data_IF_598598148161
#
_entry.id   IF_598598148161
#
_cell.length_a   1.000
_cell.length_b   1.000
_cell.length_c   1.000
_cell.angle_alpha   90.00
_cell.angle_beta   90.00
_cell.angle_gamma   90.00
#
_symmetry.space_group_name_H-M   'P 1'
#
loop_
_entity.id
_entity.type
_entity.pdbx_description
1 polymer ?
#
# COMPACT_ATOMS: atom_id res chain seq x y z
N UNK A 1 6.77 58.05 -20.37
CA UNK A 1 7.86 58.57 -20.66
C UNK A 1 8.54 57.57 -21.33
N UNK A 2 8.71 58.26 -22.62
CA UNK A 2 9.98 57.45 -23.44
C UNK A 2 10.68 55.96 -23.77
N UNK A 3 9.83 55.93 -25.20
CA UNK A 3 10.62 55.32 -26.29
C UNK A 3 11.56 56.31 -26.61
N UNK A 4 13.01 56.21 -27.87
CA UNK A 4 12.91 56.30 -28.90
C UNK A 4 13.54 54.74 -29.65
N UNK A 5 12.77 54.05 -30.84
CA UNK A 5 13.08 54.32 -32.68
C UNK A 5 14.61 54.25 -32.83
N UNK A 6 14.02 53.26 -33.80
CA UNK A 6 14.43 53.41 -35.01
C UNK A 6 15.88 53.57 -35.71
N UNK A 7 16.57 52.70 -36.51
CA UNK A 7 16.78 52.89 -37.89
C UNK A 7 17.40 51.95 -38.40
N UNK A 8 16.42 52.02 -39.84
CA UNK A 8 16.73 51.16 -41.05
C UNK A 8 18.02 51.34 -41.58
N UNK A 9 18.87 50.50 -42.32
CA UNK A 9 19.61 50.79 -43.74
C UNK A 9 19.77 50.08 -44.79
N UNK A 10 19.25 50.20 -45.72
CA UNK A 10 19.20 49.32 -47.40
C UNK A 10 20.68 50.24 -47.90
N UNK A 11 21.03 49.51 -48.68
CA UNK A 11 21.86 49.64 -49.27
C UNK A 11 22.60 48.59 -50.49
N UNK A 12 22.22 47.67 -51.55
CA UNK A 12 22.04 48.02 -52.81
C UNK A 12 22.89 48.26 -53.81
N UNK A 13 23.12 46.98 -54.90
CA UNK A 13 23.63 47.44 -56.19
C UNK A 13 25.30 46.84 -56.06
N UNK A 14 25.44 45.93 -56.99
CA UNK A 14 25.38 45.28 -58.25
C UNK A 14 26.38 45.41 -58.86
N UNK A 15 26.79 44.13 -60.10
CA UNK A 15 27.63 44.04 -60.80
C UNK A 15 28.00 42.28 -61.98
N UNK A 16 27.32 42.30 -62.58
CA UNK A 16 27.06 41.35 -63.98
C UNK A 16 28.73 40.86 -64.14
N UNK A 17 28.83 39.90 -64.79
CA UNK A 17 29.48 39.59 -65.96
C UNK A 17 29.86 38.09 -65.83
N UNK A 18 29.02 37.65 -66.67
CA UNK A 18 28.50 36.03 -67.36
C UNK A 18 30.02 35.92 -67.83
N UNK A 19 30.51 34.54 -67.75
CA UNK A 19 31.23 33.63 -68.47
C UNK A 19 30.66 32.06 -68.54
N UNK A 20 30.50 32.13 -70.16
CA UNK A 20 29.63 30.70 -70.23
C UNK A 20 30.77 29.31 -69.99
N UNK A 21 30.46 28.57 -69.13
CA UNK A 21 31.53 27.29 -69.61
C UNK A 21 30.60 26.04 -69.19
N UNK A 22 30.29 25.12 -70.50
CA UNK A 22 29.63 24.23 -70.80
C UNK A 22 30.03 22.99 -69.40
N UNK A 23 29.52 22.55 -68.59
CA UNK A 23 29.28 21.48 -67.82
C UNK A 23 28.19 20.74 -67.48
N UNK A 24 28.36 19.56 -68.00
CA UNK A 24 27.14 18.69 -67.82
C UNK A 24 26.26 18.52 -66.72
N UNK A 25 25.37 18.91 -66.21
CA UNK A 25 24.41 18.88 -65.47
C UNK A 25 23.73 17.05 -64.94
N UNK A 26 24.78 17.28 -63.82
CA UNK A 26 24.39 15.55 -63.05
C UNK A 26 23.10 15.94 -62.95
N UNK A 27 22.37 15.06 -62.86
CA UNK A 27 20.73 15.10 -62.22
C UNK A 27 20.78 15.03 -61.07
N UNK A 28 20.50 15.61 -60.19
CA UNK A 28 20.82 14.92 -58.26
C UNK A 28 19.82 13.92 -58.26
N UNK A 29 20.93 12.86 -57.70
CA UNK A 29 20.52 11.28 -57.41
C UNK A 29 19.20 11.64 -56.38
N UNK A 30 17.67 10.71 -56.67
CA UNK A 30 16.85 10.92 -55.87
C UNK A 30 17.63 10.85 -53.91
N UNK A 31 17.58 11.60 -53.48
CA UNK A 31 17.61 10.89 -52.37
C UNK A 31 16.75 10.08 -51.46
N UNK A 32 17.70 9.23 -50.70
CA UNK A 32 17.10 7.81 -50.76
C UNK A 32 16.36 8.18 -49.11
N UNK A 33 15.24 7.65 -49.26
CA UNK A 33 14.46 8.52 -48.33
C UNK A 33 14.61 7.21 -47.55
N UNK A 34 15.43 7.41 -46.72
CA UNK A 34 15.55 6.68 -45.27
C UNK A 34 14.01 5.69 -44.55
N UNK A 35 14.10 4.73 -44.63
CA UNK A 35 13.08 3.79 -44.52
C UNK A 35 13.04 3.94 -42.81
N UNK A 36 11.89 4.92 -42.50
CA UNK A 36 11.62 4.89 -40.96
C UNK A 36 11.18 3.49 -40.60
N UNK A 37 11.88 3.00 -39.65
CA UNK A 37 12.18 1.97 -39.08
C UNK A 37 10.84 1.82 -38.87
N UNK A 38 9.56 0.45 -38.69
CA UNK A 38 8.34 0.23 -38.37
C UNK A 38 8.05 0.41 -36.82
N UNK A 39 7.56 1.59 -36.62
CA UNK A 39 7.00 1.96 -35.47
C UNK A 39 6.37 0.89 -34.10
N UNK A 40 7.45 0.61 -33.47
CA UNK A 40 6.73 -0.91 -32.38
C UNK A 40 5.45 -0.30 -32.01
N UNK A 41 4.64 -1.39 -32.16
CA UNK A 41 3.10 -1.71 -31.98
C UNK A 41 2.55 -1.44 -30.60
N UNK A 42 1.80 -0.57 -29.85
CA UNK A 42 1.50 0.06 -28.84
C UNK A 42 0.43 -0.95 -27.99
N UNK A 43 0.15 -0.91 -26.88
CA UNK A 43 -1.09 -1.63 -26.21
C UNK A 43 -1.53 -0.96 -24.99
N UNK A 44 -2.37 -0.57 -24.74
CA UNK A 44 -3.32 0.11 -23.60
C UNK A 44 -3.45 -0.88 -22.69
N UNK A 45 -3.37 -1.04 -21.43
CA UNK A 45 -2.98 -1.74 -20.17
C UNK A 45 -3.94 -0.91 -19.11
N UNK A 46 -5.38 -1.04 -18.96
CA UNK A 46 -5.84 -0.58 -17.63
C UNK A 46 -5.69 -1.66 -16.36
N UNK A 47 -5.02 -1.02 -15.25
CA UNK A 47 -4.54 -1.68 -13.76
C UNK A 47 -5.91 -0.89 -12.89
N UNK A 48 -6.61 -1.61 -12.14
CA UNK A 48 -7.58 -1.06 -11.23
C UNK A 48 -6.99 -0.87 -9.97
N UNK A 49 -7.42 0.40 -9.16
CA UNK A 49 -6.61 0.76 -7.61
C UNK A 49 -8.10 1.42 -6.98
N UNK A 50 -8.45 0.26 -5.83
CA UNK A 50 -9.30 0.96 -5.04
C UNK A 50 -8.73 0.85 -3.62
N UNK A 51 -9.27 2.24 -2.44
CA UNK A 51 -8.76 2.50 -1.92
C UNK A 51 -9.76 3.95 -1.04
N UNK A 52 -9.95 3.60 0.04
CA UNK A 52 -10.94 5.08 1.02
C UNK A 52 -9.89 6.12 0.36
N UNK A 53 -10.46 6.58 -0.74
CA UNK A 53 -9.82 8.14 -0.99
C UNK A 53 -11.05 9.62 -0.26
N UNK A 54 -11.90 8.98 0.57
CA UNK A 54 -12.43 10.07 1.44
C UNK A 54 -12.82 9.50 2.33
N UNK A 55 -13.25 10.46 3.18
CA UNK A 55 -14.09 10.14 4.95
C UNK A 55 -12.35 10.04 5.79
N UNK A 56 -12.80 9.72 6.97
CA UNK A 56 -11.91 9.74 7.87
C UNK A 56 -10.02 8.87 7.79
N UNK A 57 -10.20 7.81 6.64
CA UNK A 57 -9.06 7.23 6.63
C UNK A 57 -8.19 7.26 5.28
N UNK A 58 -9.08 9.05 4.60
CA UNK A 58 -8.22 8.68 3.69
C UNK A 58 -6.93 9.43 3.11
N UNK A 59 -6.23 9.79 4.25
CA UNK A 59 -4.57 9.58 4.17
C UNK A 59 -4.12 8.26 3.73
N UNK A 60 -4.73 7.35 4.26
CA UNK A 60 -4.10 6.11 4.08
C UNK A 60 -4.20 5.27 2.89
N UNK A 61 -5.78 5.89 2.63
CA UNK A 61 -5.99 5.52 0.86
C UNK A 61 -5.48 6.45 0.11
N UNK A 62 -4.84 7.49 0.24
CA UNK A 62 -4.02 8.12 -0.39
C UNK A 62 -2.91 7.94 -0.58
N UNK A 63 -2.21 7.21 0.46
CA UNK A 63 -0.78 6.60 0.73
C UNK A 63 -0.65 5.01 -0.24
N UNK A 64 -1.99 4.26 -0.15
CA UNK A 64 -2.08 2.75 -0.86
C UNK A 64 -2.07 3.91 -2.83
N UNK A 65 -2.74 4.55 -2.92
CA UNK A 65 -2.72 4.92 -4.44
C UNK A 65 -1.74 5.55 -4.82
N UNK A 66 -0.84 6.57 -4.06
CA UNK A 66 0.58 6.98 -4.30
C UNK A 66 1.72 5.37 -4.77
N UNK A 67 1.48 4.45 -3.95
CA UNK A 67 2.20 3.39 -4.14
C UNK A 67 2.21 2.93 -5.79
N UNK A 68 0.80 2.45 -5.74
CA UNK A 68 0.39 2.01 -7.69
C UNK A 68 0.75 3.06 -8.05
N UNK A 69 0.24 4.52 -8.23
CA UNK A 69 0.77 5.29 -9.65
C UNK A 69 1.97 5.41 -9.56
N UNK A 70 3.15 5.68 -8.56
CA UNK A 70 4.85 5.48 -8.86
C UNK A 70 5.09 4.28 -9.54
N UNK A 71 4.23 2.93 -9.28
CA UNK A 71 4.46 1.81 -9.92
C UNK A 71 4.68 1.98 -11.47
N UNK A 72 2.71 2.48 -11.50
CA UNK A 72 2.76 2.80 -13.05
C UNK A 72 3.32 3.74 -13.87
N UNK A 73 3.74 4.71 -12.93
CA UNK A 73 4.31 5.55 -14.16
C UNK A 73 5.73 5.36 -14.05
N UNK A 74 6.87 4.40 -13.58
CA UNK A 74 8.04 4.27 -13.32
C UNK A 74 8.04 3.52 -14.83
N UNK A 75 6.82 2.46 -14.55
CA UNK A 75 6.64 1.36 -15.66
C UNK A 75 6.43 2.01 -16.99
N UNK A 76 5.75 2.81 -17.25
CA UNK A 76 5.53 3.86 -18.35
C UNK A 76 7.35 4.30 -19.05
N UNK A 77 7.70 5.19 -18.13
CA UNK A 77 8.81 5.56 -18.09
C UNK A 77 9.92 4.30 -19.00
N UNK A 78 9.51 3.16 -17.95
CA UNK A 78 10.98 2.16 -18.69
C UNK A 78 10.69 1.65 -19.70
N UNK A 79 9.24 2.16 -20.45
CA UNK A 79 8.57 1.83 -21.36
C UNK A 79 9.18 -0.15 -22.06
N UNK A 80 8.41 -0.07 -21.20
CA UNK A 80 8.27 -1.80 -20.54
C UNK A 80 7.31 -2.84 -22.32
N UNK A 81 8.00 -3.96 -22.77
CA UNK A 81 7.26 -4.24 -23.62
C UNK A 81 6.65 -5.79 -23.60
N UNK A 82 5.43 -5.96 -23.79
CA UNK A 82 4.73 -7.30 -23.62
C UNK A 82 4.40 -7.74 -24.52
N UNK A 83 4.34 -9.04 -24.99
CA UNK A 83 4.59 -10.06 -26.10
C UNK A 83 4.46 -9.08 -27.42
N UNK A 84 5.82 -8.47 -27.45
CA UNK A 84 6.10 -7.32 -28.49
C UNK A 84 5.76 -6.42 -28.72
N UNK A 85 4.78 -5.89 -28.29
CA UNK A 85 4.21 -4.52 -27.95
C UNK A 85 4.87 -3.18 -27.23
N UNK A 86 5.00 -2.36 -27.13
CA UNK A 86 5.00 -0.98 -26.16
C UNK A 86 3.54 -1.09 -24.97
N UNK A 87 4.03 -1.52 -24.03
CA UNK A 87 3.00 -1.19 -22.77
C UNK A 87 2.93 0.16 -22.30
N UNK A 88 1.98 0.54 -22.38
CA UNK A 88 1.13 1.91 -22.13
C UNK A 88 0.10 1.52 -20.52
N UNK A 89 0.69 1.64 -19.47
CA UNK A 89 -0.61 1.57 -18.04
C UNK A 89 -1.28 2.80 -17.95
N UNK A 90 -2.50 2.74 -17.67
CA UNK A 90 -3.31 3.61 -16.72
C UNK A 90 -4.12 3.13 -15.47
N UNK A 91 -3.79 3.62 -14.78
CA UNK A 91 -4.22 3.51 -13.32
C UNK A 91 -5.71 4.05 -13.10
N UNK A 92 -6.57 3.07 -13.21
CA UNK A 92 -8.42 3.36 -12.60
C UNK A 92 -8.28 3.13 -11.17
N UNK A 93 -8.06 4.64 -10.45
CA UNK A 93 -8.47 4.79 -8.82
C UNK A 93 -9.47 5.00 -8.97
N UNK A 94 -10.14 4.23 -7.77
CA UNK A 94 -11.56 4.14 -7.47
C UNK A 94 -11.83 4.57 -5.83
N UNK A 95 -12.64 5.63 -5.13
CA UNK A 95 -13.32 5.23 -3.80
C UNK A 95 -13.87 4.16 -3.75
N UNK A 96 -13.96 3.35 -2.45
CA UNK A 96 -14.42 2.70 -1.71
C UNK A 96 -15.11 3.06 -0.35
N UNK A 97 -14.84 4.42 -0.27
CA UNK A 97 -15.09 4.77 1.13
C UNK A 97 -14.93 4.22 2.54
N UNK A 98 -14.21 2.99 2.30
CA UNK A 98 -13.85 2.20 3.45
C UNK A 98 -15.67 1.65 3.74
N UNK A 99 -16.47 1.50 2.26
CA UNK A 99 -17.70 0.81 2.92
C UNK A 99 -18.16 -0.15 1.56
N UNK A 100 -18.09 -1.44 2.72
CA UNK A 100 -18.23 -2.86 1.42
C UNK A 100 -19.29 -2.95 0.39
N UNK A 101 -20.12 -2.08 0.24
CA UNK A 101 -21.20 -1.81 -0.67
C UNK A 101 -20.85 -1.27 -1.42
N UNK A 102 -20.14 -0.22 -1.13
CA UNK A 102 -19.69 0.98 -2.42
C UNK A 102 -18.76 -0.13 -2.67
N UNK A 103 -17.69 -0.69 -2.13
CA UNK A 103 -16.47 -1.74 -2.65
C UNK A 103 -16.75 -2.75 -4.02
N UNK A 104 -18.57 -3.56 -3.79
CA UNK A 104 -18.78 -4.04 -4.53
C UNK A 104 -19.46 -3.45 -5.73
N UNK A 105 -19.31 -1.84 -5.55
CA UNK A 105 -20.12 -1.39 -7.16
C UNK A 105 -18.66 -1.01 -7.79
N UNK A 106 -17.78 -0.43 -7.45
CA UNK A 106 -16.60 0.10 -7.18
C UNK A 106 -15.68 -1.27 -7.85
N UNK A 107 -15.93 -2.24 -7.89
CA UNK A 107 -15.22 -3.85 -8.16
C UNK A 107 -15.78 -4.01 -9.55
N UNK A 108 -17.58 -3.87 -9.46
CA UNK A 108 -18.10 -4.08 -10.88
C UNK A 108 -17.80 -3.15 -11.60
N UNK A 109 -17.52 -1.64 -11.57
CA UNK A 109 -17.11 -0.96 -12.23
C UNK A 109 -15.72 -1.04 -13.04
N UNK A 110 -14.67 -1.56 -12.24
CA UNK A 110 -13.47 -2.06 -12.87
C UNK A 110 -13.26 -3.33 -13.68
N UNK A 111 -14.49 -4.13 -13.42
CA UNK A 111 -14.89 -5.64 -14.61
C UNK A 111 -15.23 -5.01 -15.48
N UNK A 112 -16.28 -4.13 -15.68
CA UNK A 112 -17.03 -3.41 -16.86
C UNK A 112 -15.72 -2.38 -17.32
N UNK A 113 -14.83 -1.65 -17.49
CA UNK A 113 -13.71 -1.10 -17.86
C UNK A 113 -12.97 -1.95 -18.53
N UNK A 114 -12.62 -3.41 -17.97
CA UNK A 114 -11.92 -4.50 -18.53
C UNK A 114 -10.55 -4.38 -17.77
N UNK A 115 -10.09 -3.60 -16.93
CA UNK A 115 -8.94 -3.92 -16.25
C UNK A 115 -8.15 -5.36 -16.31
N UNK A 116 -7.07 -5.55 -16.61
CA UNK A 116 -6.10 -6.08 -16.52
C UNK A 116 -5.63 -6.75 -15.73
N UNK A 117 -6.10 -6.03 -14.19
CA UNK A 117 -4.97 -6.41 -12.90
C UNK A 117 -5.73 -5.31 -12.04
N UNK A 118 -5.93 -5.63 -10.83
CA UNK A 118 -6.49 -4.81 -9.65
C UNK A 118 -5.69 -4.69 -8.20
N UNK A 119 -4.58 -3.65 -8.00
CA UNK A 119 -4.02 -3.22 -7.02
C UNK A 119 -5.22 -3.19 -5.81
N UNK A 120 -5.17 -3.66 -4.84
CA UNK A 120 -6.47 -2.83 -3.87
C UNK A 120 -7.20 -4.21 -3.16
N UNK A 121 -8.14 -3.99 -2.77
CA UNK A 121 -8.41 -3.06 -2.09
C UNK A 121 -8.34 -2.92 -0.33
N UNK A 122 -7.89 -1.16 0.15
CA UNK A 122 -7.13 -1.41 1.18
C UNK A 122 -7.86 -2.09 2.41
N UNK A 123 -9.22 -1.89 2.95
CA UNK A 123 -9.76 -2.60 4.13
C UNK A 123 -10.08 -3.95 3.51
N UNK A 124 -9.66 -5.17 4.58
CA UNK A 124 -10.47 -6.43 4.88
C UNK A 124 -11.79 -6.67 4.68
N UNK A 125 -12.99 -5.51 5.20
CA UNK A 125 -13.67 -5.57 5.20
C UNK A 125 -14.42 -5.35 3.59
N UNK A 126 -13.84 -4.27 3.07
CA UNK A 126 -14.50 -4.17 1.35
C UNK A 126 -13.12 -4.88 0.72
N UNK A 127 -12.28 -5.37 0.55
CA UNK A 127 -11.29 -6.27 0.01
C UNK A 127 -12.06 -7.37 -0.43
N UNK A 128 -12.87 -8.08 1.01
CA UNK A 128 -13.09 -9.64 0.98
C UNK A 128 -14.54 -10.05 0.04
N UNK A 129 -15.43 -9.26 0.21
CA UNK A 129 -16.83 -9.06 -0.91
C UNK A 129 -16.01 -8.49 -2.17
N UNK A 130 -15.18 -7.56 -2.38
CA UNK A 130 -14.63 -7.42 -3.98
C UNK A 130 -14.09 -8.65 -4.68
N UNK A 131 -13.31 -9.23 -3.50
CA UNK A 131 -12.67 -10.10 -4.20
C UNK A 131 -13.38 -11.45 -4.98
N UNK A 132 -14.56 -11.32 -5.11
CA UNK A 132 -15.65 -12.26 -5.58
C UNK A 132 -15.75 -12.02 -6.60
N UNK A 133 -16.25 -10.44 -7.17
CA UNK A 133 -16.53 -10.19 -8.26
C UNK A 133 -14.92 -10.15 -8.77
N UNK A 134 -14.25 -9.90 -8.92
CA UNK A 134 -12.88 -10.43 -9.69
C UNK A 134 -12.76 -11.59 -9.82
N UNK A 135 -12.40 -12.39 -8.95
CA UNK A 135 -12.62 -13.92 -9.28
C UNK A 135 -13.49 -14.39 -10.13
N UNK A 136 -15.03 -14.03 -10.11
CA UNK A 136 -15.69 -14.52 -10.98
C UNK A 136 -15.77 -13.75 -12.24
N UNK A 137 -14.91 -12.95 -12.49
CA UNK A 137 -14.57 -12.27 -13.97
C UNK A 137 -13.24 -12.59 -14.06
N UNK A 138 -12.23 -13.63 -13.39
CA UNK A 138 -11.23 -13.99 -13.72
C UNK A 138 -10.08 -13.03 -14.01
N UNK A 139 -10.10 -11.62 -12.80
CA UNK A 139 -9.23 -10.43 -12.74
C UNK A 139 -8.55 -11.14 -11.55
N UNK A 140 -7.10 -11.23 -11.78
CA UNK A 140 -6.00 -11.39 -10.50
C UNK A 140 -6.10 -9.81 -9.70
N UNK A 141 -6.23 -9.64 -8.27
CA UNK A 141 -6.11 -9.15 -7.64
C UNK A 141 -4.63 -9.16 -6.24
N UNK A 142 -3.91 -8.29 -6.50
CA UNK A 142 -3.21 -8.11 -5.36
C UNK A 142 -3.91 -7.11 -4.09
N UNK A 143 -3.59 -6.79 -2.68
CA UNK A 143 -3.87 -6.19 -1.87
C UNK A 143 -2.80 -6.09 -1.06
N UNK A 144 -2.27 -4.84 -0.98
CA UNK A 144 -1.30 -4.42 -0.43
C UNK A 144 -1.48 -3.98 0.99
N UNK A 145 -2.76 -4.07 1.83
CA UNK A 145 -2.92 -3.64 3.13
C UNK A 145 -3.78 -4.53 3.70
N UNK A 146 -5.21 -5.45 2.98
CA UNK A 146 -5.57 -6.15 3.82
C UNK A 146 -5.41 -7.43 4.80
N UNK A 147 -5.43 -7.23 5.60
CA UNK A 147 -4.70 -8.52 6.57
C UNK A 147 -5.86 -9.74 6.94
N UNK A 148 -6.96 -9.30 6.40
CA UNK A 148 -7.96 -10.77 7.48
C UNK A 148 -7.50 -12.12 6.46
N UNK A 149 -7.24 -13.29 7.48
CA UNK A 149 -7.18 -14.59 6.86
C UNK A 149 -8.76 -15.20 5.85
N UNK A 150 -9.80 -14.30 6.01
CA UNK A 150 -10.50 -14.96 5.46
C UNK A 150 -10.83 -14.59 4.02
N UNK A 151 -9.73 -13.75 3.65
CA UNK A 151 -9.50 -13.17 2.13
C UNK A 151 -8.69 -14.04 1.27
N UNK A 152 -8.12 -14.78 1.57
CA UNK A 152 -7.62 -15.82 1.39
C UNK A 152 -7.89 -17.34 1.24
N UNK A 153 -8.67 -17.25 2.63
CA UNK A 153 -9.47 -18.89 2.74
C UNK A 153 -11.05 -19.01 2.11
N UNK A 154 -10.97 -17.84 1.38
CA UNK A 154 -11.92 -18.08 0.29
C UNK A 154 -12.03 -19.31 -0.89
N UNK A 155 -10.76 -19.44 -0.83
CA UNK A 155 -10.18 -20.36 -1.66
C UNK A 155 -9.96 -20.23 -3.61
N UNK A 156 -10.05 -18.66 -3.50
CA UNK A 156 -10.09 -18.07 -4.77
C UNK A 156 -8.53 -18.01 -5.54
N UNK A 157 -8.39 -18.03 -6.54
CA UNK A 157 -7.09 -18.63 -7.57
C UNK A 157 -6.07 -17.65 -7.67
N UNK A 158 -7.22 -16.59 -8.00
CA UNK A 158 -6.49 -15.00 -8.33
C UNK A 158 -6.44 -14.24 -7.65
N UNK A 159 -6.43 -14.14 -6.05
CA UNK A 159 -6.48 -13.48 -4.53
C UNK A 159 -5.28 -13.17 -4.31
N UNK A 160 -4.67 -12.52 -4.38
CA UNK A 160 -3.41 -12.17 -2.93
C UNK A 160 -2.86 -11.09 -2.51
N UNK A 161 -1.74 -11.56 -1.66
CA UNK A 161 -1.32 -10.29 -0.44
C UNK A 161 0.18 -10.61 -0.53
N UNK A 162 0.59 -9.36 -0.14
CA UNK A 162 1.86 -8.82 -0.03
C UNK A 162 1.95 -8.45 0.96
N UNK A 163 1.44 -8.26 2.02
CA UNK A 163 1.82 -8.02 3.54
C UNK A 163 0.98 -9.23 4.32
N UNK A 164 1.64 -9.35 5.65
CA UNK A 164 1.32 -10.54 6.47
C UNK A 164 -0.27 -10.73 7.04
N UNK A 165 -0.93 -11.58 7.31
CA UNK A 165 -1.82 -12.27 7.88
C UNK A 165 -1.99 -11.53 9.44
N UNK A 166 -3.85 -10.99 9.73
CA UNK A 166 -3.85 -11.32 11.39
C UNK A 166 -3.48 -11.81 12.28
N UNK A 167 -3.74 -13.32 11.74
CA UNK A 167 -3.49 -14.38 12.28
C UNK A 167 -1.96 -15.10 12.87
N UNK A 168 -1.21 -14.07 11.76
CA UNK A 168 0.39 -13.49 12.17
C UNK A 168 0.61 -11.83 13.62
N UNK A 169 0.02 -11.16 12.57
CA UNK A 169 -0.05 -9.84 13.75
C UNK A 169 -0.76 -9.55 14.77
N UNK A 170 -1.98 -10.60 15.14
CA UNK A 170 -2.36 -10.27 16.13
C UNK A 170 -1.64 -11.28 17.28
N UNK A 171 -0.85 -12.62 17.32
CA UNK A 171 -0.02 -13.05 17.69
C UNK A 171 1.02 -12.22 17.84
N UNK A 172 1.94 -11.80 17.04
CA UNK A 172 2.91 -10.81 17.58
C UNK A 172 2.99 -9.88 18.40
N UNK A 173 2.21 -9.10 18.25
CA UNK A 173 1.31 -7.64 19.02
C UNK A 173 1.46 -8.13 20.50
N UNK A 174 0.12 -9.25 20.55
CA UNK A 174 -0.07 -9.67 21.67
C UNK A 174 1.10 -10.34 22.47
N UNK A 175 2.26 -11.19 21.72
CA UNK A 175 3.72 -12.17 22.44
C UNK A 175 4.35 -10.73 22.93
N UNK A 176 4.35 -9.65 22.12
CA UNK A 176 5.37 -8.46 22.32
C UNK A 176 4.46 -7.82 24.12
N UNK A 177 3.73 -7.51 23.99
CA UNK A 177 3.10 -7.03 24.90
C UNK A 177 3.25 -7.95 26.29
N UNK A 178 2.47 -9.42 26.19
CA UNK A 178 2.60 -10.23 27.19
C UNK A 178 4.31 -10.36 27.43
N UNK A 179 5.22 -10.07 26.73
CA UNK A 179 6.28 -10.31 27.07
C UNK A 179 7.24 -8.96 27.92
N UNK A 180 6.98 -7.86 27.45
CA UNK A 180 7.24 -6.13 27.85
C UNK A 180 6.27 -5.53 29.20
N UNK A 181 5.60 -6.00 28.62
CA UNK A 181 4.23 -5.19 30.25
C UNK A 181 3.43 -5.66 31.05
N UNK A 182 3.59 -7.09 30.17
CA UNK A 182 3.26 -8.51 31.66
C UNK A 182 1.71 -8.03 31.88
N UNK A 183 1.04 -7.71 31.57
CA UNK A 183 -0.40 -6.93 31.74
C UNK A 183 -0.81 -8.33 32.46
N UNK A 184 -1.47 -8.42 33.90
CA UNK A 184 -2.27 -9.53 34.14
C UNK A 184 -3.79 -9.43 33.71
N UNK A 185 -4.53 -8.50 33.02
CA UNK A 185 -5.56 -8.20 32.90
C UNK A 185 -5.75 -7.21 31.47
N UNK A 186 -6.07 -7.69 30.35
CA UNK A 186 -6.71 -7.27 29.03
C UNK A 186 -8.38 -6.56 28.73
N UNK A 187 -8.15 -5.37 28.49
CA UNK A 187 -9.86 -5.05 27.64
C UNK A 187 -9.35 -5.26 25.88
N UNK A 188 -10.43 -5.46 25.29
CA UNK A 188 -10.27 -6.28 24.08
C UNK A 188 -11.36 -5.15 23.14
N UNK A 189 -11.33 -4.28 22.53
CA UNK A 189 -12.39 -3.52 21.79
C UNK A 189 -11.97 -3.88 20.35
N UNK A 190 -13.31 -3.85 19.57
CA UNK A 190 -13.29 -3.50 18.14
C UNK A 190 -14.02 -2.45 17.55
N UNK A 191 -13.77 -2.20 16.13
CA UNK A 191 -14.52 -1.06 15.48
C UNK A 191 -15.76 -1.99 14.89
N UNK A 192 -16.06 -3.64 15.15
CA UNK A 192 -17.06 -4.26 14.21
C UNK A 192 -16.76 -4.30 12.78
N UNK A 193 -16.01 -4.09 12.19
CA UNK A 193 -15.15 -4.49 10.74
C UNK A 193 -15.20 -5.84 10.74
N UNK A 194 -14.35 -6.32 9.24
CA UNK A 194 -14.06 -7.42 9.61
C UNK A 194 -12.53 -7.74 9.68
N UNK A 195 -11.34 -6.21 9.38
CA UNK A 195 -10.61 -5.80 10.13
C UNK A 195 -10.71 -6.20 11.42
N UNK A 196 -10.96 -4.90 12.41
CA UNK A 196 -11.10 -4.77 13.53
C UNK A 196 -11.30 -6.35 14.24
N UNK A 197 -12.32 -6.57 14.06
CA UNK A 197 -12.87 -8.34 14.34
C UNK A 197 -11.64 -9.08 14.63
N UNK A 198 -11.05 -9.50 13.19
CA UNK A 198 -10.77 -10.33 12.96
C UNK A 198 -9.25 -10.48 13.79
N UNK A 199 -8.67 -9.39 13.81
CA UNK A 199 -7.31 -8.66 14.56
C UNK A 199 -7.06 -9.45 15.84
N UNK A 200 -8.56 -8.70 16.25
CA UNK A 200 -8.72 -8.72 17.88
C UNK A 200 -8.96 -9.76 18.44
N UNK A 201 -9.81 -10.63 17.44
CA UNK A 201 -10.04 -11.99 17.62
C UNK A 201 -8.33 -12.87 17.49
N UNK A 202 -7.92 -12.48 17.35
CA UNK A 202 -6.31 -12.94 17.47
C UNK A 202 -5.54 -12.78 18.25
N UNK A 203 -5.51 -11.18 18.51
CA UNK A 203 -4.66 -10.97 19.88
C UNK A 203 -5.82 -11.59 21.09
N UNK A 204 -6.86 -11.86 21.17
CA UNK A 204 -7.60 -12.18 22.57
C UNK A 204 -7.03 -13.67 22.62
N UNK A 205 -7.24 -14.40 21.67
CA UNK A 205 -6.79 -15.32 21.76
C UNK A 205 -5.24 -15.86 21.77
N UNK A 206 -4.43 -15.57 21.37
CA UNK A 206 -3.09 -15.49 22.12
C UNK A 206 -2.88 -14.49 23.36
N UNK A 207 -3.46 -14.03 24.19
CA UNK A 207 -3.11 -13.19 25.42
C UNK A 207 -3.88 -14.66 26.19
N UNK A 208 -5.15 -15.04 26.00
CA UNK A 208 -6.20 -16.02 27.24
C UNK A 208 -4.60 -17.48 26.71
N UNK A 209 -3.84 -18.10 25.68
CA UNK A 209 -3.09 -19.17 25.59
C UNK A 209 -1.65 -18.29 26.65
N UNK A 210 -1.45 -17.26 26.89
CA UNK A 210 -0.49 -16.94 27.33
C UNK A 210 -1.17 -16.40 29.21
N UNK A 211 -1.99 -17.23 29.24
CA UNK A 211 -2.63 -17.11 30.35
C UNK A 211 -3.46 -15.82 31.17
N UNK A 212 -3.17 -14.79 30.18
CA UNK A 212 -3.80 -13.49 31.08
C UNK A 212 -5.02 -13.24 30.75
N UNK A 213 -5.89 -12.37 31.59
CA UNK A 213 -7.26 -12.63 31.76
C UNK A 213 -7.89 -11.26 30.57
N UNK A 214 -8.38 -11.86 29.54
CA UNK A 214 -8.84 -11.27 28.88
C UNK A 214 -10.62 -10.74 28.92
N UNK A 215 -10.78 -9.49 29.20
CA UNK A 215 -12.27 -8.98 29.35
C UNK A 215 -13.07 -9.31 28.75
N UNK A 216 -14.77 -9.12 28.90
CA UNK A 216 -15.33 -9.63 27.50
C UNK A 216 -14.90 -8.62 26.68
N UNK A 217 -15.47 -8.66 25.57
CA UNK A 217 -15.19 -7.88 23.99
C UNK A 217 -16.14 -6.51 24.00
N UNK A 218 -15.63 -5.73 23.82
CA UNK A 218 -16.37 -4.24 23.61
C UNK A 218 -16.33 -4.20 22.02
N UNK A 219 -17.64 -3.47 21.97
CA UNK A 219 -17.49 -3.45 19.87
C UNK A 219 -17.77 -1.52 20.16
N UNK A 220 -17.22 -0.45 19.29
CA UNK A 220 -17.69 0.20 18.51
C UNK A 220 -18.12 0.40 16.97
N UNK A 221 -18.06 0.89 16.31
CA UNK A 221 -18.37 0.60 14.52
C UNK A 221 -17.19 1.65 14.17
N UNK A 222 -16.72 1.60 12.93
CA UNK A 222 -16.07 2.20 12.01
C UNK A 222 -15.96 3.58 11.59
N UNK A 223 -17.23 4.31 12.89
CA UNK A 223 -17.17 5.94 12.57
C UNK A 223 -17.44 6.53 14.15
N UNK A 224 -17.76 5.24 15.26
CA UNK A 224 -17.86 5.82 16.43
C UNK A 224 -16.42 6.15 16.88
N UNK A 225 -16.64 7.77 17.93
CA UNK A 225 -15.60 8.84 18.08
C UNK A 225 -15.88 9.07 19.56
N UNK A 226 -17.19 8.87 19.98
CA UNK A 226 -17.15 8.32 21.57
C UNK A 226 -17.17 7.70 22.14
N UNK A 227 -15.99 7.03 22.54
CA UNK A 227 -15.83 5.53 23.30
C UNK A 227 -16.03 5.86 25.15
N UNK A 228 -17.03 6.91 25.82
CA UNK A 228 -16.85 7.22 26.88
C UNK A 228 -17.44 6.27 27.76
N UNK A 229 -18.79 5.92 27.07
CA UNK A 229 -19.42 4.77 28.27
C UNK A 229 -18.47 3.36 28.04
N UNK A 230 -18.40 3.11 26.85
CA UNK A 230 -16.96 1.52 26.97
C UNK A 230 -16.36 1.74 27.68
N UNK A 231 -15.60 2.73 27.82
CA UNK A 231 -14.13 3.25 28.69
C UNK A 231 -14.61 3.32 30.13
N UNK A 232 -15.69 3.54 30.51
CA UNK A 232 -16.18 4.06 32.03
C UNK A 232 -16.23 2.28 32.48
N UNK A 233 -16.83 1.61 31.37
CA UNK A 233 -17.28 0.02 31.90
C UNK A 233 -16.06 -0.42 32.01
N UNK A 234 -15.29 -0.55 31.32
CA UNK A 234 -13.68 -1.13 30.86
C UNK A 234 -12.99 -1.03 32.18
N UNK A 235 -12.99 0.67 32.77
CA UNK A 235 -12.45 1.55 33.79
C UNK A 235 -12.68 0.59 35.16
N UNK A 236 -13.86 0.66 34.90
CA UNK A 236 -14.09 -0.24 36.68
C UNK A 236 -13.61 -1.54 37.00
N UNK A 237 -13.37 -2.33 35.28
CA UNK A 237 -12.21 -3.78 35.54
C UNK A 237 -10.87 -3.40 35.53
N UNK A 238 -10.74 -2.57 35.72
CA UNK A 238 -9.18 -2.11 36.09
C UNK A 238 -8.07 -2.95 35.21
N UNK A 239 -8.21 -3.00 33.82
CA UNK A 239 -7.13 -3.68 32.75
C UNK A 239 -5.59 -3.03 32.74
N UNK A 240 -4.65 -3.56 33.04
CA UNK A 240 -3.24 -2.94 33.02
C UNK A 240 -3.12 -2.85 31.31
N UNK A 241 -3.68 -3.20 30.53
CA UNK A 241 -3.80 -3.23 29.37
C UNK A 241 -4.64 -2.89 27.79
N UNK A 242 -5.32 -2.09 27.27
CA UNK A 242 -6.37 -1.84 25.93
C UNK A 242 -5.85 -2.10 24.65
N UNK A 243 -6.33 -3.03 24.05
CA UNK A 243 -6.12 -3.54 22.65
C UNK A 243 -7.43 -2.73 22.03
N UNK A 244 -7.27 -2.46 20.90
CA UNK A 244 -8.28 -2.00 19.60
C UNK A 244 -7.99 -2.31 18.50
N UNK A 245 -8.54 -2.88 18.04
CA UNK A 245 -9.08 -3.39 16.24
C UNK A 245 -9.36 -2.41 15.32
N UNK A 246 -8.76 -1.96 14.59
CA UNK A 246 -9.81 -0.71 14.20
C UNK A 246 -8.60 0.25 13.62
N UNK A 247 -9.34 1.50 12.86
CA UNK A 247 -8.46 2.84 11.96
C UNK A 247 -7.63 3.51 13.44
N UNK A 248 -7.17 4.49 12.87
CA UNK A 248 -6.49 6.05 13.75
C UNK A 248 -7.44 6.66 13.87
N UNK A 249 -8.61 7.12 13.02
CA UNK A 249 -9.89 8.00 13.03
C UNK A 249 -10.41 7.96 14.45
N UNK A 250 -10.76 6.33 14.27
CA UNK A 250 -11.73 6.06 15.76
C UNK A 250 -10.79 5.67 17.03
N UNK A 251 -9.52 5.13 16.77
CA UNK A 251 -8.46 4.72 17.79
C UNK A 251 -8.05 5.94 18.59
N UNK A 252 -7.73 7.12 17.82
CA UNK A 252 -7.09 8.23 18.36
C UNK A 252 -8.29 9.00 19.47
N UNK A 253 -9.47 9.54 18.95
CA UNK A 253 -10.41 9.30 19.88
C UNK A 253 -10.79 8.17 21.36
N UNK A 254 -10.68 6.91 21.35
CA UNK A 254 -10.48 6.31 21.93
C UNK A 254 -9.40 5.89 23.09
N UNK A 255 -8.04 6.41 22.41
CA UNK A 255 -6.89 6.71 23.67
C UNK A 255 -6.85 7.99 24.07
N UNK A 256 -7.35 9.37 23.52
CA UNK A 256 -7.80 10.48 24.19
C UNK A 256 -8.63 10.12 25.66
N UNK A 257 -9.65 9.52 25.12
CA UNK A 257 -10.74 9.55 26.35
C UNK A 257 -10.81 8.96 26.83
N UNK A 258 -9.73 7.85 26.77
CA UNK A 258 -9.16 6.87 28.21
C UNK A 258 -8.18 7.03 28.63
N UNK A 259 -7.18 8.51 28.52
CA UNK A 259 -6.90 9.06 29.46
C UNK A 259 -7.17 9.94 30.48
N UNK A 260 -8.28 10.38 29.75
CA UNK A 260 -9.10 11.89 30.21
C UNK A 260 -10.13 11.62 31.44
N UNK A 261 -10.30 10.11 30.81
CA UNK A 261 -11.19 9.70 32.16
C UNK A 261 -10.07 8.88 33.04
N UNK A 262 -8.72 9.08 32.82
CA UNK A 262 -8.04 8.37 34.10
C UNK A 262 -8.13 6.50 33.94
N UNK A 263 -7.99 6.24 32.77
CA UNK A 263 -7.45 4.66 32.49
C UNK A 263 -6.29 4.47 32.12
N UNK A 264 -5.60 4.58 33.47
CA UNK A 264 -3.84 4.28 33.31
C UNK A 264 -3.71 3.05 32.75
N UNK A 265 -4.09 2.74 31.50
CA UNK A 265 -3.57 1.03 30.48
C UNK A 265 -2.58 1.66 29.80
N UNK A 266 -1.47 0.42 29.45
CA UNK A 266 -0.72 0.30 28.20
C UNK A 266 -1.82 0.37 27.14
N UNK A 267 -1.95 0.89 26.19
CA UNK A 267 -2.87 0.97 24.63
C UNK A 267 -1.98 0.23 23.40
N UNK A 268 -2.43 -0.80 23.08
CA UNK A 268 -2.12 -1.38 22.34
C UNK A 268 -2.68 -1.60 20.73
N UNK A 269 -2.73 -1.42 19.59
CA UNK A 269 -3.42 -1.20 17.80
C UNK A 269 -2.74 -1.97 17.25
N UNK A 270 -3.82 -2.40 16.33
CA UNK A 270 -3.14 -3.12 15.06
C UNK A 270 -2.53 -1.89 13.74
N UNK A 271 -2.34 -1.75 12.99
CA UNK A 271 -1.81 -1.56 11.36
C UNK A 271 -2.31 -0.34 11.23
N UNK A 272 -4.10 -0.69 11.32
CA UNK A 272 -4.90 0.64 10.81
C UNK A 272 -4.94 1.47 11.79
N UNK A 273 -4.13 1.74 12.95
CA UNK A 273 -4.31 2.81 13.66
C UNK A 273 -2.11 2.73 14.14
N UNK A 274 -1.56 2.20 13.43
CA UNK A 274 -0.26 2.59 13.37
C UNK A 274 0.13 3.78 12.34
N UNK A 275 0.02 5.12 13.05
CA UNK A 275 0.40 6.21 12.11
C UNK A 275 0.87 7.59 12.85
N UNK A 276 1.42 8.25 12.65
CA UNK A 276 1.72 10.01 12.89
C UNK A 276 0.33 10.59 13.29
N UNK A 277 -0.83 10.60 12.55
CA UNK A 277 -2.34 10.35 12.97
C UNK A 277 -2.50 10.23 14.54
N UNK A 278 -2.07 9.22 14.85
CA UNK A 278 -3.06 9.15 16.23
C UNK A 278 -2.38 10.14 17.50
N UNK A 279 -0.93 10.74 17.11
CA UNK A 279 -0.51 12.21 17.66
C UNK A 279 -1.47 13.21 17.71
N UNK A 280 -2.25 13.49 16.59
CA UNK A 280 -2.70 14.51 15.61
C UNK A 280 -3.98 14.64 16.38
N UNK A 281 -4.59 13.54 16.59
CA UNK A 281 -5.99 13.33 16.79
C UNK A 281 -5.66 13.33 18.64
N UNK A 282 -5.07 12.28 19.19
CA UNK A 282 -5.08 12.15 20.90
C UNK A 282 -3.83 12.91 21.55
N UNK A 283 -3.11 13.98 20.78
CA UNK A 283 -2.44 14.55 21.59
C UNK A 283 -0.95 13.77 22.31
N UNK A 284 -0.94 14.55 23.34
CA UNK A 284 0.04 13.54 24.33
C UNK A 284 -0.62 12.36 24.48
N UNK A 285 -1.53 11.95 24.83
CA UNK A 285 -2.29 10.67 25.21
C UNK A 285 -1.76 9.56 24.44
N UNK A 286 -1.74 9.73 23.12
CA UNK A 286 -0.87 8.68 21.89
C UNK A 286 0.47 8.36 22.68
N UNK A 287 1.39 8.74 23.37
CA UNK A 287 2.54 8.77 23.74
C UNK A 287 2.85 7.37 24.72
N UNK A 288 3.85 6.79 24.23
CA UNK A 288 3.73 5.19 24.54
C UNK A 288 2.90 4.46 24.21
N UNK A 289 2.08 4.81 23.41
CA UNK A 289 1.26 3.37 22.50
C UNK A 289 1.68 2.58 22.36
N UNK A 290 1.91 1.49 21.72
CA UNK A 290 2.31 -0.08 20.78
C UNK A 290 1.45 0.37 20.13
N UNK A 291 1.47 -0.52 18.65
CA UNK A 291 1.30 -0.90 17.28
C UNK A 291 2.01 -1.17 16.53
N UNK A 292 1.40 -2.29 15.92
CA UNK A 292 1.99 -3.46 14.58
C UNK A 292 1.77 -3.11 13.33
N UNK A 293 2.50 -3.47 12.52
CA UNK A 293 2.13 -3.64 10.98
C UNK A 293 2.76 -4.57 10.39
N UNK A 294 1.66 -4.97 9.69
CA UNK A 294 2.07 -6.43 9.19
C UNK A 294 2.84 -6.52 7.41
N UNK A 295 4.08 -5.96 8.03
CA UNK A 295 5.28 -5.87 7.17
C UNK A 295 6.47 -5.23 7.30
N UNK A 296 7.46 -5.01 6.91
CA UNK A 296 8.41 -4.15 7.05
C UNK A 296 7.99 -2.36 7.30
N UNK A 297 8.98 -1.89 8.36
CA UNK A 297 8.18 -0.53 8.67
C UNK A 297 8.69 0.03 7.11
N UNK A 298 8.16 1.71 7.18
CA UNK A 298 8.02 1.94 5.87
C UNK A 298 9.45 2.63 5.56
N UNK A 299 9.85 2.67 6.21
CA UNK A 299 11.53 3.43 6.30
C UNK A 299 12.67 2.24 6.13
N UNK A 300 12.43 1.41 6.38
CA UNK A 300 13.02 -0.20 5.68
C UNK A 300 12.90 -0.47 4.29
N UNK A 301 11.94 0.15 3.35
CA UNK A 301 12.10 -0.01 1.80
C UNK A 301 13.03 0.31 1.19
N UNK A 302 13.35 0.07 0.03
CA UNK A 302 14.44 -0.18 -0.67
C UNK A 302 14.67 1.66 -0.83
N UNK A 303 16.02 2.07 -0.73
CA UNK A 303 15.92 3.07 -0.79
C UNK A 303 15.76 4.08 -2.13
N UNK A 304 16.03 3.25 -3.43
CA UNK A 304 15.02 3.51 -4.76
C UNK A 304 13.64 4.29 -4.46
N UNK A 305 12.87 3.50 -4.03
CA UNK A 305 11.29 3.36 -3.83
C UNK A 305 11.50 4.85 -3.01
N UNK A 306 11.56 5.15 -1.96
CA UNK A 306 11.72 6.03 -0.83
C UNK A 306 12.19 7.44 -1.74
N UNK A 307 13.59 7.25 -2.51
CA UNK A 307 13.72 8.73 -2.96
C UNK A 307 12.90 9.01 -3.76
N UNK A 308 12.41 7.95 -5.25
CA UNK A 308 11.39 7.90 -6.26
C UNK A 308 10.22 8.65 -5.56
N UNK A 309 9.69 8.37 -4.47
CA UNK A 309 8.15 8.95 -3.74
C UNK A 309 8.33 10.12 -2.97
N UNK A 310 9.15 10.35 -2.01
CA UNK A 310 9.65 11.59 -2.01
C UNK A 310 9.83 12.71 -3.26
N UNK A 311 10.51 12.77 -3.77
CA UNK A 311 11.00 12.89 -5.08
C UNK A 311 9.30 13.24 -5.81
N UNK A 312 8.38 12.48 -6.20
CA UNK A 312 7.17 12.73 -6.85
C UNK A 312 6.29 13.69 -5.65
N UNK A 313 5.76 13.03 -4.92
CA UNK A 313 4.62 13.08 -3.66
C UNK A 313 5.22 14.64 -2.63
N UNK A 314 6.37 14.22 -2.44
CA UNK A 314 7.40 15.75 -1.78
C UNK A 314 6.61 15.14 -0.33
N UNK A 315 6.58 13.91 -0.04
CA UNK A 315 6.20 13.11 1.40
C UNK A 315 6.93 12.08 1.53
N UNK A 316 7.05 11.51 3.03
CA UNK A 316 7.27 10.09 3.08
C UNK A 316 6.47 9.25 2.65
N UNK A 317 6.54 8.00 2.84
CA UNK A 317 4.41 7.06 2.89
C UNK A 317 4.82 7.07 4.21
N UNK A 318 3.65 6.66 4.09
CA UNK A 318 2.93 6.65 5.60
C UNK A 318 3.13 5.32 6.36
N UNK A 319 2.05 4.15 5.24
CA UNK A 319 2.28 2.93 5.90
C UNK A 319 2.55 1.98 4.81
N UNK A 320 1.31 2.09 4.24
CA UNK A 320 1.20 0.84 3.04
C UNK A 320 1.83 1.43 1.47
N UNK A 321 2.06 2.60 1.22
CA UNK A 321 3.14 2.70 0.00
C UNK A 321 3.81 1.70 -0.37
N UNK A 322 4.86 1.51 0.06
CA UNK A 322 5.94 0.55 -0.18
C UNK A 322 5.35 -0.82 -0.93
N UNK A 323 4.49 -1.27 -0.46
CA UNK A 323 3.39 -2.57 -0.34
C UNK A 323 2.46 -2.67 -1.47
N UNK A 324 1.66 -1.64 -1.97
CA UNK A 324 1.18 -1.02 -3.06
C UNK A 324 1.89 -0.92 -4.24
N UNK A 325 3.16 -0.19 -3.89
CA UNK A 325 4.18 -0.32 -5.05
C UNK A 325 4.76 -1.26 -5.51
N UNK A 326 4.75 -2.24 -4.78
CA UNK A 326 5.21 -3.90 -4.90
C UNK A 326 4.20 -4.23 -5.90
N UNK A 327 2.33 -4.40 -4.93
CA UNK A 327 1.43 -5.23 -5.90
C UNK A 327 1.51 -5.30 -7.04
N UNK A 328 1.22 -3.59 -7.45
CA UNK A 328 1.46 -2.91 -8.70
C UNK A 328 2.68 -3.24 -9.79
N UNK A 329 3.46 -3.73 -9.12
CA UNK A 329 5.16 -4.11 -9.78
C UNK A 329 4.73 -5.55 -10.04
N UNK A 330 4.54 -6.15 -9.52
CA UNK A 330 4.06 -7.95 -9.47
C UNK A 330 3.46 -8.23 -10.65
N UNK A 331 1.93 -7.10 -10.70
CA UNK A 331 0.80 -7.75 -11.88
C UNK A 331 2.16 -7.09 -13.32
N UNK A 332 2.44 -6.25 -12.88
CA UNK A 332 3.19 -5.53 -14.60
C UNK A 332 4.47 -7.11 -14.64
N UNK A 333 4.92 -7.16 -14.34
CA UNK A 333 6.54 -8.55 -14.12
C UNK A 333 5.28 -9.30 -14.54
N UNK A 334 4.67 -10.35 -14.10
CA UNK A 334 3.65 -11.31 -14.23
C UNK A 334 3.34 -11.14 -15.85
N UNK A 335 2.97 -10.01 -16.46
CA UNK A 335 2.28 -9.64 -17.21
C UNK A 335 3.53 -9.74 -18.32
N UNK A 336 4.62 -9.05 -18.13
CA UNK A 336 5.47 -9.16 -18.80
C UNK A 336 6.27 -10.61 -18.97
N UNK A 337 6.51 -11.68 -17.89
CA UNK A 337 7.16 -12.72 -18.01
C UNK A 337 5.74 -14.18 -18.86
N UNK A 338 5.09 -13.08 -18.79
CA UNK A 338 4.07 -14.23 -20.00
C UNK A 338 3.66 -14.10 -21.44
N UNK A 339 4.30 -12.40 -21.13
CA UNK A 339 4.22 -11.97 -22.62
C UNK A 339 2.89 -11.59 -23.28
N UNK A 340 1.76 -11.20 -21.94
CA UNK A 340 0.60 -11.00 -22.16
C UNK A 340 -0.24 -10.18 -20.66
N UNK A 341 -0.93 -9.44 -21.22
CA UNK A 341 -1.61 -8.75 -20.28
C UNK A 341 -3.24 -9.33 -20.45
N UNK A 342 -3.34 -10.17 -21.08
CA UNK A 342 -4.51 -11.16 -20.38
C UNK A 342 -4.69 -12.03 -19.54
N UNK A 343 -5.71 -11.83 -18.17
CA UNK A 343 -5.84 -12.37 -17.07
C UNK A 343 -5.48 -13.71 -16.77
N UNK A 344 -6.17 -14.84 -17.67
CA UNK A 344 -5.95 -15.77 -18.11
C UNK A 344 -4.53 -16.32 -18.28
N UNK A 345 -3.57 -15.46 -18.72
CA UNK A 345 -2.35 -15.71 -19.63
C UNK A 345 -1.46 -15.42 -18.90
N UNK A 346 -1.38 -14.64 -17.87
CA UNK A 346 -0.25 -14.18 -16.35
C UNK A 346 -0.72 -14.89 -15.67
N UNK A 347 -1.71 -15.40 -14.55
CA UNK A 347 -2.00 -15.47 -13.33
C UNK A 347 -1.15 -16.73 -13.46
N UNK A 348 -0.89 -18.23 -14.24
CA UNK A 348 -0.04 -18.69 -13.47
C UNK A 348 2.03 -18.52 -13.75
N UNK A 349 2.09 -17.20 -13.82
CA UNK A 349 3.27 -16.78 -13.94
C UNK A 349 3.11 -15.91 -12.64
N UNK A 350 2.01 -15.11 -12.22
CA UNK A 350 1.79 -14.70 -11.03
C UNK A 350 1.90 -15.28 -9.81
N UNK A 351 1.55 -17.00 -9.86
CA UNK A 351 1.40 -17.93 -9.25
C UNK A 351 2.82 -18.59 -8.33
N UNK A 352 3.86 -18.19 -9.24
CA UNK A 352 5.42 -18.73 -9.77
C UNK A 352 6.43 -17.40 -9.02
N UNK A 353 5.65 -16.41 -9.21
CA UNK A 353 6.91 -15.38 -9.46
C UNK A 353 7.44 -15.41 -7.61
N UNK A 354 8.91 -15.07 -8.02
CA UNK A 354 9.81 -14.65 -7.01
C UNK A 354 10.47 -13.00 -7.63
N UNK A 355 10.07 -12.18 -6.64
CA UNK A 355 10.07 -11.05 -6.85
C UNK A 355 10.51 -10.16 -6.00
N UNK A 356 11.84 -9.22 -6.14
CA UNK A 356 12.44 -8.44 -5.42
C UNK A 356 11.99 -7.05 -5.64
N UNK A 357 11.00 -6.69 -4.71
CA UNK A 357 10.60 -5.55 -4.26
C UNK A 357 11.16 -4.40 -3.79
N UNK A 358 10.19 -3.64 -3.40
CA UNK A 358 10.71 -2.10 -2.31
C UNK A 358 10.55 -2.75 -0.87
N UNK A 359 9.70 -3.64 -0.61
CA UNK A 359 9.62 -4.56 0.79
C UNK A 359 10.25 -5.71 0.90
N UNK A 360 11.30 -5.94 0.15
CA UNK A 360 11.84 -7.24 -0.07
C UNK A 360 11.77 -8.23 -1.20
N UNK A 361 11.85 -9.44 -0.86
CA UNK A 361 11.55 -11.19 -1.80
C UNK A 361 10.24 -11.00 -1.33
N UNK A 362 9.00 -11.39 -2.37
CA UNK A 362 8.03 -11.60 -2.25
C UNK A 362 7.77 -12.88 -3.88
N UNK A 363 7.00 -13.74 -2.35
CA UNK A 363 6.69 -15.25 -2.97
C UNK A 363 5.56 -15.36 -2.65
N UNK A 364 4.55 -16.47 -3.09
CA UNK A 364 2.92 -16.37 -2.67
C UNK A 364 2.74 -18.13 -2.47
N UNK A 365 2.39 -17.98 -1.10
CA UNK A 365 2.46 -19.70 -0.84
C UNK A 365 0.74 -19.96 -2.01
N UNK A 366 0.56 -21.49 -1.79
CA UNK A 366 -0.90 -21.73 -2.47
C UNK A 366 -1.96 -21.20 -2.50
N UNK A 367 -2.65 -20.35 -1.17
CA UNK A 367 -3.52 -19.09 -1.39
C UNK A 367 -3.34 -18.00 -1.63
N UNK A 368 -2.22 -17.86 -2.35
CA UNK A 368 -1.89 -16.34 -2.51
C UNK A 368 -1.10 -15.68 -1.58
N UNK A 369 -0.92 -15.83 -0.08
CA UNK A 369 -0.68 -15.46 0.89
C UNK A 369 0.77 -14.91 0.75
N UNK A 370 1.80 -13.74 1.32
CA UNK A 370 2.86 -13.68 1.37
C UNK A 370 3.89 -14.68 1.80
N UNK A 371 4.72 -15.37 1.58
CA UNK A 371 5.46 -16.18 2.21
C UNK A 371 6.34 -15.33 3.38
N UNK A 372 6.45 -15.78 4.51
CA UNK A 372 7.86 -15.43 5.33
C UNK A 372 7.61 -13.77 5.63
N UNK A 373 6.41 -13.40 5.60
CA UNK A 373 6.01 -11.64 5.87
C UNK A 373 6.47 -11.42 7.64
N UNK A 374 7.32 -10.15 7.71
CA UNK A 374 7.27 -9.72 8.86
C UNK A 374 6.27 -9.31 9.48
N UNK A 375 6.28 -8.92 10.89
CA UNK A 375 5.53 -8.09 11.67
C UNK A 375 6.39 -6.99 12.53
N UNK A 376 6.23 -6.00 12.32
CA UNK A 376 7.26 -5.11 12.75
C UNK A 376 6.07 -3.96 13.77
N UNK A 377 6.76 -4.23 14.96
CA UNK A 377 5.70 -3.62 16.35
C UNK A 377 6.56 -2.22 16.60
N UNK A 378 5.70 -1.04 17.00
CA UNK A 378 5.87 0.11 16.78
C UNK A 378 5.62 0.72 18.55
N UNK A 379 6.01 1.93 18.73
CA UNK A 379 5.77 2.83 19.58
C UNK A 379 6.22 4.22 18.96
N UNK A 380 4.53 4.77 20.18
CA UNK A 380 4.34 6.46 19.48
C UNK A 380 6.35 7.09 20.56
N UNK A 381 6.97 7.89 20.04
CA UNK A 381 7.52 8.71 20.68
C UNK A 381 7.79 10.06 19.95
N UNK A 382 7.58 10.96 20.89
CA UNK A 382 7.13 12.38 20.49
C UNK A 382 6.47 12.48 19.19
N UNK A 383 4.98 12.22 19.27
CA UNK A 383 4.59 12.61 18.04
C UNK A 383 4.82 11.27 17.00
N UNK A 384 5.56 10.31 16.47
CA UNK A 384 6.02 9.73 15.86
C UNK A 384 6.04 8.27 16.37
N UNK A 385 5.44 7.27 14.82
CA UNK A 385 5.76 6.21 14.85
C UNK A 385 7.09 5.77 14.99
N UNK A 386 7.48 4.89 15.80
CA UNK A 386 9.06 4.58 15.53
C UNK A 386 9.33 2.71 16.18
N UNK A 387 9.80 2.07 15.28
CA UNK A 387 9.88 0.75 14.84
C UNK A 387 11.01 0.13 15.89
N UNK A 388 10.21 -0.48 16.93
CA UNK A 388 11.07 -1.19 18.39
C UNK A 388 11.38 -2.57 18.13
N UNK A 389 11.02 -3.47 17.63
CA UNK A 389 11.31 -4.94 17.02
C UNK A 389 10.14 -5.73 15.93
N UNK A 390 11.11 -6.73 15.43
CA UNK A 390 10.41 -7.16 14.14
C UNK A 390 9.81 -8.70 14.56
N UNK A 391 8.85 -8.99 14.27
CA UNK A 391 8.48 -10.57 14.38
C UNK A 391 8.78 -11.06 12.63
N UNK A 392 9.53 -12.34 12.98
CA UNK A 392 9.77 -12.50 11.48
C UNK A 392 9.54 -14.53 11.77
N UNK A 393 8.92 -15.54 11.14
CA UNK A 393 9.09 -16.20 11.54
C UNK A 393 9.03 -17.33 13.00
N UNK A 394 7.85 -16.91 13.62
CA UNK A 394 8.09 -16.64 15.04
C UNK A 394 9.07 -16.27 15.95
N UNK A 395 9.96 -15.31 15.40
CA UNK A 395 11.73 -15.33 16.86
C UNK A 395 10.94 -13.23 16.40
N UNK A 396 11.29 -12.95 17.51
CA UNK A 396 11.24 -11.49 17.92
C UNK A 396 12.53 -11.14 18.36
N UNK A 397 12.79 -10.02 17.01
CA UNK A 397 14.03 -9.17 17.59
C UNK A 397 13.55 -7.67 17.48
N UNK A 398 15.25 -7.22 18.17
CA UNK A 398 14.89 -5.71 17.93
C UNK A 398 15.00 -5.29 16.93
N UNK A 399 14.46 -4.02 16.24
CA UNK A 399 14.48 -3.34 15.30
C UNK A 399 16.14 -2.76 14.45
N UNK A 400 17.32 -2.72 15.57
CA UNK A 400 18.48 -2.69 15.28
C UNK A 400 19.05 -4.30 14.71
N UNK A 401 18.73 -4.96 15.37
CA UNK A 401 19.22 -6.30 15.14
C UNK A 401 17.93 -6.65 13.60
N UNK A 402 17.04 -6.36 13.10
CA UNK A 402 16.89 -6.19 12.10
C UNK A 402 17.22 -5.79 10.75
N UNK A 403 17.80 -4.22 11.28
CA UNK A 403 18.79 -3.87 9.99
C UNK A 403 19.94 -4.44 9.99
N UNK A 404 20.76 -5.15 11.29
CA UNK A 404 21.66 -5.33 10.96
C UNK A 404 22.21 -6.67 9.56
N UNK A 405 21.20 -7.58 9.89
CA UNK A 405 20.14 -8.24 9.52
C UNK A 405 19.88 -8.57 7.54
N UNK A 406 19.67 -7.26 7.59
CA UNK A 406 19.51 -6.67 6.26
C UNK A 406 20.71 -6.07 5.40
N UNK A 407 21.90 -5.97 6.21
CA UNK A 407 22.87 -5.53 5.74
C UNK A 407 23.59 -6.05 5.50
N UNK A 408 23.71 -7.50 6.15
CA UNK A 408 24.85 -8.47 5.65
C UNK A 408 24.20 -9.64 4.81
N UNK A 409 22.84 -9.51 4.07
CA UNK A 409 22.39 -10.08 3.23
C UNK A 409 22.65 -9.33 1.55
N UNK A 410 23.72 -8.76 1.67
CA UNK A 410 23.96 -7.91 -0.24
C UNK A 410 25.32 -8.45 -0.48
#
# INVERSE_FOLDING_TARGET
MRQPKFRVSLLVAAGALALAGCGEEKKPEPAKTQAQAPAVPTIEIKIGHVAPLTGGIAHLGKDNENGARLAIDQANAAKIMIGGKLAHFELLAEDDQADPKVATTVAQKLVDAKVAGVDGHLNSGTTIPASAIYHQAGIPMITGSATNPMLTEQGFDNVFRVVGRDDQQGPAIASYLAATDKPKVVAVIDDATAYGQGLADEVAKTLKAAGIKVLAREKGTDKTTDWKAVLTKIKGEKPDAVFYGGMDATGGPLIKQGKELGLDAVYAFGDGACTDKMAELAGQAAEGMLCSQAGIPPQAASKSFLDSYKAKFNTDPILYAPFTYDAANLLIEAMREAGSAEPAKYLPALHKISYMGATGRIEFDAKGDRKDAEITIFSMKNGKIAPIAVVKSGKTMTYDEFLKGMSGAK
#
